data_IF_177287907655
#
_entry.id   IF_177287907655
#
_cell.length_a   1.000
_cell.length_b   1.000
_cell.length_c   1.000
_cell.angle_alpha   90.00
_cell.angle_beta   90.00
_cell.angle_gamma   90.00
#
_symmetry.space_group_name_H-M   'P 1'
#
loop_
_entity.id
_entity.type
_entity.pdbx_description
1 polymer ?
#
# COMPACT_ATOMS: atom_id res chain seq x y z
N UNK A 1 -62.13 -41.52 -12.81
CA UNK A 1 -60.70 -41.22 -12.21
C UNK A 1 -59.77 -40.48 -13.15
N UNK A 2 -59.64 -38.81 -13.22
CA UNK A 2 -58.41 -38.50 -13.72
C UNK A 2 -58.59 -36.91 -13.88
N UNK A 3 -58.54 -36.27 -12.33
CA UNK A 3 -58.28 -34.86 -12.11
C UNK A 3 -56.41 -34.62 -12.57
N UNK A 4 -55.56 -34.29 -12.90
CA UNK A 4 -55.67 -32.82 -13.03
C UNK A 4 -54.87 -31.57 -13.78
N UNK A 5 -55.72 -30.16 -13.90
CA UNK A 5 -55.27 -29.21 -14.08
C UNK A 5 -53.81 -28.53 -13.26
N UNK A 6 -52.72 -28.20 -13.83
CA UNK A 6 -52.25 -26.80 -13.55
C UNK A 6 -50.65 -26.61 -14.57
N UNK A 7 -51.29 -25.59 -15.37
CA UNK A 7 -50.28 -24.73 -16.10
C UNK A 7 -49.69 -23.95 -14.90
N UNK A 8 -48.50 -23.23 -14.47
CA UNK A 8 -48.33 -22.84 -13.60
C UNK A 8 -46.61 -22.11 -14.10
N UNK A 9 -46.07 -21.00 -14.71
CA UNK A 9 -44.97 -20.75 -15.44
C UNK A 9 -43.80 -20.43 -14.15
N UNK A 10 -42.77 -21.12 -13.86
CA UNK A 10 -41.91 -20.94 -13.39
C UNK A 10 -40.87 -19.61 -13.97
N UNK A 11 -40.93 -18.88 -13.88
CA UNK A 11 -40.55 -17.06 -14.07
C UNK A 11 -39.21 -17.57 -12.74
N UNK A 12 -38.48 -17.77 -13.27
CA UNK A 12 -36.89 -17.93 -12.37
C UNK A 12 -36.33 -16.93 -12.39
N UNK A 13 -36.65 -15.67 -11.18
CA UNK A 13 -36.07 -14.25 -10.89
C UNK A 13 -34.81 -14.62 -10.74
N UNK A 14 -34.06 -14.21 -12.20
CA UNK A 14 -32.94 -13.47 -12.53
C UNK A 14 -32.89 -12.35 -10.98
N UNK A 15 -32.38 -12.60 -9.88
CA UNK A 15 -31.92 -11.56 -8.93
C UNK A 15 -30.16 -11.18 -9.36
N UNK A 16 -29.82 -10.70 -10.31
CA UNK A 16 -28.96 -9.99 -10.42
C UNK A 16 -28.85 -9.27 -9.02
N UNK A 17 -27.74 -10.12 -8.61
CA UNK A 17 -27.09 -8.84 -7.54
C UNK A 17 -26.57 -7.47 -7.79
N UNK A 18 -27.36 -6.81 -7.31
CA UNK A 18 -27.30 -5.41 -7.29
C UNK A 18 -25.80 -5.67 -6.09
N UNK A 19 -24.62 -5.46 -6.43
CA UNK A 19 -23.17 -5.55 -5.27
C UNK A 19 -24.05 -4.31 -4.33
N UNK A 20 -24.14 -4.23 -3.41
CA UNK A 20 -24.54 -3.81 -2.30
C UNK A 20 -23.37 -2.87 -2.39
N UNK A 21 -23.14 -1.79 -2.90
CA UNK A 21 -21.49 -1.07 -2.11
C UNK A 21 -21.85 -1.05 -1.10
N UNK A 22 -20.60 -1.17 -0.17
CA UNK A 22 -20.19 -1.27 1.29
C UNK A 22 -20.85 0.48 1.99
N UNK A 23 -21.83 0.63 2.63
CA UNK A 23 -21.92 2.16 2.97
C UNK A 23 -20.42 2.64 3.37
N UNK A 24 -19.27 2.00 3.31
CA UNK A 24 -18.17 2.48 4.33
C UNK A 24 -16.92 1.53 4.00
N UNK A 25 -16.20 1.99 3.76
CA UNK A 25 -14.33 1.78 3.62
C UNK A 25 -13.62 2.40 4.51
N UNK A 26 -12.88 1.10 5.61
CA UNK A 26 -12.32 0.92 6.75
C UNK A 26 -10.87 0.90 6.06
N UNK A 27 -10.10 2.15 6.75
CA UNK A 27 -8.72 2.49 6.20
C UNK A 27 -7.98 2.45 7.33
N UNK A 28 -6.50 1.25 7.20
CA UNK A 28 -5.42 1.65 8.30
C UNK A 28 -4.74 2.17 7.53
N UNK A 29 -3.97 3.57 8.19
CA UNK A 29 -3.47 4.12 7.11
C UNK A 29 -2.02 4.90 8.53
N UNK A 30 -0.50 4.28 7.46
CA UNK A 30 0.63 4.46 8.32
C UNK A 30 0.91 6.23 8.02
N UNK A 31 0.13 7.00 7.34
CA UNK A 31 0.35 7.79 6.57
C UNK A 31 -0.45 9.32 7.76
N UNK A 32 -0.02 10.29 7.81
CA UNK A 32 -0.36 11.50 8.56
C UNK A 32 -2.04 11.71 7.74
N UNK A 33 -2.96 11.97 8.99
CA UNK A 33 -4.00 12.41 8.64
C UNK A 33 -4.08 14.01 7.15
N UNK A 34 -3.63 14.58 7.22
CA UNK A 34 -3.32 15.84 6.37
C UNK A 34 -2.59 15.46 4.41
N UNK A 35 -2.13 13.85 4.88
CA UNK A 35 -1.97 13.71 3.61
C UNK A 35 -3.14 12.59 2.57
N UNK A 36 -4.05 12.28 3.73
CA UNK A 36 -4.67 11.15 2.92
C UNK A 36 -6.23 11.67 3.09
N UNK A 37 -6.67 12.74 4.09
CA UNK A 37 -8.06 12.87 4.24
C UNK A 37 -8.26 13.76 3.22
N UNK A 38 -7.67 14.52 2.68
CA UNK A 38 -8.03 15.32 0.85
C UNK A 38 -8.75 13.91 0.00
N UNK A 39 -7.76 12.81 -0.35
CA UNK A 39 -7.87 11.76 -1.07
C UNK A 39 -9.39 11.48 -0.87
N UNK A 40 -9.46 11.12 0.89
CA UNK A 40 -10.94 10.15 0.90
C UNK A 40 -12.31 11.16 0.70
N UNK A 41 -12.01 12.45 1.16
CA UNK A 41 -13.13 13.53 0.90
C UNK A 41 -13.13 13.74 -0.33
N UNK A 42 -12.45 13.56 -1.46
CA UNK A 42 -12.77 13.81 -3.01
C UNK A 42 -13.21 12.21 -3.55
N UNK A 43 -13.08 10.73 -3.22
CA UNK A 43 -13.65 9.71 -3.26
C UNK A 43 -14.87 10.17 -2.81
N UNK A 44 -14.90 10.65 -1.08
CA UNK A 44 -16.55 10.43 -0.84
C UNK A 44 -17.33 11.10 -1.59
N UNK A 45 -17.07 12.66 -1.85
CA UNK A 45 -17.72 13.34 -2.63
C UNK A 45 -18.12 12.82 -4.23
N UNK A 46 -17.38 11.67 -4.85
CA UNK A 46 -17.39 11.39 -6.04
C UNK A 46 -18.28 10.06 -6.18
N UNK A 47 -18.05 9.47 -5.23
CA UNK A 47 -18.85 7.86 -5.20
C UNK A 47 -19.90 7.86 -3.73
N UNK A 48 -20.02 8.76 -3.02
CA UNK A 48 -21.15 8.48 -2.09
C UNK A 48 -20.28 7.46 -0.68
N UNK A 49 -19.37 6.93 -1.18
CA UNK A 49 -18.88 5.84 -0.29
C UNK A 49 -18.25 6.75 0.70
N UNK A 50 -18.30 6.38 2.32
CA UNK A 50 -17.78 6.92 3.39
C UNK A 50 -16.61 6.46 3.48
N UNK A 51 -15.33 7.03 4.14
CA UNK A 51 -14.06 6.44 4.49
C UNK A 51 -14.03 7.09 5.79
N UNK A 52 -13.96 5.44 6.96
CA UNK A 52 -13.39 5.80 7.85
C UNK A 52 -12.17 5.39 7.88
N UNK A 53 -11.71 5.75 9.02
CA UNK A 53 -9.96 5.59 8.85
C UNK A 53 -9.14 5.72 10.11
N UNK A 54 -7.99 5.06 10.62
CA UNK A 54 -7.41 5.36 11.89
C UNK A 54 -5.66 5.20 11.08
N UNK A 55 -5.18 6.37 11.85
CA UNK A 55 -4.01 6.07 12.01
C UNK A 55 -2.61 5.63 13.23
N UNK A 56 -1.54 4.90 12.73
CA UNK A 56 -0.88 4.90 14.06
C UNK A 56 0.31 4.55 12.98
N UNK A 57 1.38 3.83 13.70
CA UNK A 57 2.74 3.61 12.88
C UNK A 57 2.76 1.82 12.22
N UNK A 58 3.19 1.70 11.42
CA UNK A 58 3.37 0.68 10.40
C UNK A 58 3.29 -0.40 11.36
N UNK A 59 4.28 -0.74 12.17
CA UNK A 59 3.88 -1.63 12.74
C UNK A 59 3.08 -2.05 14.21
N UNK A 60 2.18 -1.30 14.63
CA UNK A 60 1.68 -1.56 15.35
C UNK A 60 0.19 -1.80 14.87
N UNK A 61 0.10 -0.87 13.61
CA UNK A 61 -1.13 -1.40 12.71
C UNK A 61 -1.26 -3.19 12.17
N UNK A 62 0.22 -3.27 11.63
CA UNK A 62 -0.05 -4.34 11.20
C UNK A 62 -0.26 -5.77 12.34
N UNK A 63 0.32 -5.51 14.05
CA UNK A 63 0.00 -6.18 14.88
C UNK A 63 -1.42 -6.51 14.92
N UNK A 64 -1.82 -5.52 15.22
CA UNK A 64 -3.58 -5.21 14.94
C UNK A 64 -4.19 -5.73 14.21
N UNK A 65 -4.04 -5.81 12.65
CA UNK A 65 -4.46 -6.38 11.95
C UNK A 65 -4.40 -8.00 12.03
N UNK A 66 -3.46 -8.18 12.54
CA UNK A 66 -3.09 -9.88 12.57
C UNK A 66 -3.78 -10.20 13.95
N UNK A 67 -3.96 -9.73 14.84
CA UNK A 67 -4.36 -9.74 16.01
C UNK A 67 -6.05 -9.80 16.24
N UNK A 68 -6.60 -8.63 14.84
CA UNK A 68 -7.95 -8.35 14.64
C UNK A 68 -8.55 -10.27 14.09
N UNK A 69 -7.30 -9.97 13.45
CA UNK A 69 -7.42 -11.83 11.67
C UNK A 69 -8.77 -11.93 11.09
N UNK A 70 -10.05 -12.60 11.34
CA UNK A 70 -11.03 -12.75 11.00
C UNK A 70 -11.82 -11.65 10.96
N UNK A 71 -11.74 -11.11 12.27
CA UNK A 71 -12.75 -10.10 12.60
C UNK A 71 -12.01 -8.53 12.19
N UNK A 72 -11.13 -8.24 11.84
CA UNK A 72 -10.55 -7.02 11.40
C UNK A 72 -11.70 -6.36 11.05
N UNK A 73 -12.14 -5.11 11.00
CA UNK A 73 -13.17 -4.31 10.29
C UNK A 73 -12.31 -3.57 9.25
N UNK A 74 -11.05 -3.60 9.24
CA UNK A 74 -9.71 -3.00 8.10
C UNK A 74 -9.83 -3.70 6.45
N UNK A 75 -10.78 -2.79 5.81
CA UNK A 75 -10.87 -3.18 4.03
C UNK A 75 -9.33 -2.73 3.73
N UNK A 76 -8.91 -1.42 3.76
CA UNK A 76 -7.53 -1.53 3.20
C UNK A 76 -6.45 -1.03 4.39
N UNK A 77 -5.34 -1.73 3.86
CA UNK A 77 -3.72 -1.61 4.82
C UNK A 77 -3.02 -0.14 3.32
N UNK A 78 -3.08 1.17 4.10
CA UNK A 78 -2.44 2.15 3.48
C UNK A 78 -1.02 2.63 4.24
N UNK A 79 -0.08 1.84 3.67
CA UNK A 79 1.37 2.26 4.64
C UNK A 79 2.37 2.46 3.25
N UNK A 80 3.61 3.07 4.22
CA UNK A 80 4.39 3.80 3.30
C UNK A 80 5.97 2.83 3.00
N UNK A 81 6.62 2.36 1.84
CA UNK A 81 7.87 1.60 1.79
C UNK A 81 7.26 0.09 1.27
N UNK A 82 7.96 -0.17 -0.17
CA UNK A 82 7.64 -1.60 -0.22
C UNK A 82 8.16 -2.14 0.73
N UNK A 83 9.14 -2.67 1.53
CA UNK A 83 9.55 -3.62 2.27
C UNK A 83 7.95 -3.68 3.96
N UNK A 84 7.80 -2.61 3.67
CA UNK A 84 6.86 -2.84 5.14
C UNK A 84 5.62 -3.60 4.23
N UNK A 85 4.94 -3.44 2.97
CA UNK A 85 4.12 -3.78 2.28
C UNK A 85 4.35 -5.23 2.32
N UNK A 86 5.77 -6.17 1.67
CA UNK A 86 6.33 -7.09 1.42
C UNK A 86 5.60 -8.28 2.54
N UNK A 87 6.51 -6.96 3.61
CA UNK A 87 6.80 -7.80 5.26
C UNK A 87 4.41 -8.04 5.82
N UNK A 88 4.18 -7.41 5.26
CA UNK A 88 2.56 -6.71 5.84
C UNK A 88 2.09 -8.43 4.76
N UNK A 89 2.37 -9.03 3.13
CA UNK A 89 2.62 -10.01 2.67
C UNK A 89 2.82 -11.18 3.64
N UNK A 90 4.04 -11.12 3.49
CA UNK A 90 4.69 -12.47 4.32
C UNK A 90 4.18 -12.91 6.05
N UNK A 91 3.52 -11.83 6.61
CA UNK A 91 2.16 -11.50 7.41
C UNK A 91 1.36 -12.51 7.54
N UNK A 92 0.46 -12.24 6.16
CA UNK A 92 -0.35 -12.96 5.48
C UNK A 92 -1.80 -12.54 5.87
N UNK A 93 -0.91 -10.73 6.01
CA UNK A 93 -2.49 -9.83 6.06
C UNK A 93 -2.75 -9.15 4.76
N UNK A 94 -1.94 -9.88 3.95
CA UNK A 94 -3.33 -9.34 2.24
C UNK A 94 -3.83 -9.94 2.10
N UNK A 95 -4.51 -10.01 1.00
CA UNK A 95 -5.11 -10.92 -0.11
C UNK A 95 -5.00 -10.35 -1.53
N UNK A 96 -4.68 -11.02 -2.62
CA UNK A 96 -4.82 -10.36 -3.98
C UNK A 96 -6.09 -9.86 -4.60
N UNK A 97 -5.52 -8.79 -5.64
CA UNK A 97 -6.57 -7.69 -6.07
C UNK A 97 -6.50 -7.42 -6.83
N UNK A 98 -7.26 -8.14 -8.10
CA UNK A 98 -6.67 -8.22 -9.31
C UNK A 98 -7.77 -6.96 -9.81
N UNK A 99 -7.11 -6.05 -10.43
CA UNK A 99 -7.85 -4.80 -11.33
C UNK A 99 -7.24 -4.14 -12.05
N UNK A 100 -8.19 -4.13 -13.92
CA UNK A 100 -8.18 -3.61 -14.78
C UNK A 100 -7.42 -1.90 -15.19
N UNK A 101 -8.32 -1.37 -13.39
CA UNK A 101 -7.69 0.10 -13.84
C UNK A 101 -6.25 0.35 -12.87
N UNK A 102 -5.90 -0.84 -11.69
CA UNK A 102 -4.61 -1.35 -11.38
C UNK A 102 -3.53 -1.09 -13.01
N UNK A 103 -3.97 -2.24 -13.36
CA UNK A 103 -3.22 -3.09 -14.19
C UNK A 103 -2.43 -1.49 -15.66
N UNK A 104 -3.61 -1.05 -15.75
CA UNK A 104 -3.73 -0.22 -16.77
C UNK A 104 -2.92 1.15 -16.31
N UNK A 105 -2.88 1.43 -15.07
CA UNK A 105 -2.44 3.10 -14.60
C UNK A 105 -1.00 2.77 -13.85
N UNK A 106 -1.03 1.39 -13.34
CA UNK A 106 0.42 1.13 -12.37
C UNK A 106 1.29 0.17 -13.04
N UNK A 107 2.65 0.65 -13.34
CA UNK A 107 4.02 -0.24 -13.90
C UNK A 107 4.10 -2.04 -13.00
N UNK A 108 4.11 -2.41 -13.29
CA UNK A 108 4.09 -3.91 -12.44
C UNK A 108 5.18 -3.96 -11.87
N UNK A 109 5.99 -3.26 -12.33
CA UNK A 109 7.84 -3.07 -11.23
C UNK A 109 7.36 -2.00 -10.01
N UNK A 110 5.86 -1.70 -9.56
CA UNK A 110 5.82 -1.00 -8.67
C UNK A 110 3.83 -1.43 -8.29
N UNK A 111 4.18 -2.87 -8.33
CA UNK A 111 3.23 -3.74 -7.54
C UNK A 111 3.80 -5.68 -6.95
N UNK A 112 3.06 -6.13 -5.99
CA UNK A 112 3.31 -7.26 -6.07
C UNK A 112 3.34 -8.30 -7.11
N UNK A 113 4.08 -9.11 -7.02
CA UNK A 113 4.03 -10.04 -8.17
C UNK A 113 2.63 -11.15 -7.65
N UNK A 114 2.37 -11.16 -6.69
CA UNK A 114 1.24 -11.79 -6.40
C UNK A 114 -0.19 -11.30 -6.26
N UNK A 115 -0.13 -9.77 -6.70
CA UNK A 115 -1.29 -9.32 -6.77
C UNK A 115 -1.23 -8.39 -5.75
N UNK A 116 -1.16 -9.11 -4.35
CA UNK A 116 -1.18 -8.84 -2.94
C UNK A 116 -1.50 -7.19 -2.45
N UNK A 117 -0.28 -6.23 -3.38
CA UNK A 117 -0.25 -4.83 -3.09
C UNK A 117 0.37 -4.02 -4.08
N UNK A 118 -0.36 -2.88 -4.21
CA UNK A 118 -0.05 -1.78 -5.36
C UNK A 118 0.51 -0.58 -4.91
N UNK A 119 1.85 0.23 -5.03
CA UNK A 119 2.10 1.38 -4.41
C UNK A 119 1.54 2.73 -5.52
N UNK A 120 1.17 3.37 -4.26
CA UNK A 120 0.15 4.56 -5.23
C UNK A 120 1.15 5.78 -5.41
N UNK A 121 2.08 5.84 -5.09
CA UNK A 121 3.05 6.74 -5.16
C UNK A 121 4.43 6.79 -4.75
N UNK A 122 5.36 7.61 -5.58
CA UNK A 122 7.36 6.88 -5.87
C UNK A 122 7.88 8.08 -4.87
N UNK A 123 8.77 8.00 -4.12
CA UNK A 123 9.55 8.45 -3.23
C UNK A 123 11.14 8.26 -3.83
N UNK A 124 11.98 8.89 -4.46
CA UNK A 124 13.69 8.90 -4.21
C UNK A 124 14.18 8.92 -2.67
N UNK A 125 15.48 8.40 -2.49
CA UNK A 125 15.78 8.29 -1.37
C UNK A 125 17.15 8.97 -1.61
N UNK A 126 17.63 9.90 -2.13
CA UNK A 126 18.57 10.74 -2.49
C UNK A 126 19.88 11.49 -1.73
N UNK A 127 20.94 11.52 -1.88
CA UNK A 127 21.97 12.61 -1.12
C UNK A 127 21.76 14.02 -1.32
N UNK A 128 21.50 13.99 -0.27
CA UNK A 128 20.94 15.27 0.43
C UNK A 128 22.44 16.71 0.63
N UNK A 129 23.16 17.32 0.27
CA UNK A 129 24.89 17.82 0.68
C UNK A 129 24.82 19.35 1.20
N UNK A 130 25.40 19.76 1.75
CA UNK A 130 25.61 21.63 1.87
C UNK A 130 26.35 22.08 0.83
N UNK A 131 25.72 22.94 0.29
CA UNK A 131 26.63 23.59 -0.83
C UNK A 131 27.62 24.14 -0.63
N UNK A 132 27.64 24.55 1.12
CA UNK A 132 28.86 25.61 1.61
C UNK A 132 30.00 23.98 1.52
N UNK A 133 29.91 22.91 1.75
CA UNK A 133 31.18 22.38 1.85
C UNK A 133 31.37 21.19 0.74
N UNK A 134 30.90 20.96 -0.25
CA UNK A 134 29.94 19.41 -1.24
C UNK A 134 30.08 20.46 -2.53
N UNK A 135 30.54 20.45 -3.54
CA UNK A 135 29.95 20.16 -4.94
C UNK A 135 29.47 19.31 -5.58
N UNK A 136 28.41 19.42 -6.60
CA UNK A 136 27.74 18.66 -7.01
C UNK A 136 28.47 17.52 -7.99
N UNK A 137 29.67 17.69 -8.46
CA UNK A 137 31.06 17.08 -9.03
C UNK A 137 31.82 15.88 -8.33
N UNK A 138 31.28 16.51 -6.92
CA UNK A 138 32.29 15.11 -5.91
C UNK A 138 31.23 14.00 -5.83
N UNK A 139 29.64 14.04 -6.38
CA UNK A 139 29.23 12.82 -5.74
C UNK A 139 28.71 12.12 -7.71
N UNK A 140 28.63 11.03 -7.19
CA UNK A 140 28.50 9.98 -7.89
C UNK A 140 27.23 8.97 -7.47
N UNK A 141 27.77 7.70 -7.17
CA UNK A 141 26.56 6.86 -6.78
C UNK A 141 26.51 6.54 -5.41
N UNK A 142 25.61 5.66 -4.46
CA UNK A 142 25.51 5.31 -3.37
C UNK A 142 26.74 4.45 -2.64
N UNK A 143 27.44 3.76 -3.49
CA UNK A 143 28.42 2.93 -3.37
C UNK A 143 29.93 3.60 -2.55
N UNK A 144 30.30 4.90 -3.68
CA UNK A 144 31.27 5.95 -3.67
C UNK A 144 30.87 6.81 -1.99
N UNK A 145 29.84 6.49 -1.77
CA UNK A 145 29.65 7.48 -0.13
C UNK A 145 30.69 6.26 0.50
N UNK A 146 31.08 5.16 0.09
CA UNK A 146 32.10 4.39 1.19
C UNK A 146 32.92 4.78 1.17
N UNK A 147 33.95 5.78 0.36
CA UNK A 147 35.12 6.23 -0.43
C UNK A 147 35.29 6.96 0.93
N UNK A 148 37.10 6.50 1.20
CA UNK A 148 37.96 7.59 2.80
C UNK A 148 37.42 8.90 2.56
N UNK A 149 37.20 9.54 1.64
CA UNK A 149 36.91 10.84 1.23
C UNK A 149 35.70 11.49 1.78
N UNK A 150 34.68 10.79 2.28
CA UNK A 150 33.43 10.81 3.30
C UNK A 150 33.32 10.53 5.03
N UNK A 151 34.50 9.92 4.94
CA UNK A 151 34.86 9.36 6.45
C UNK A 151 34.62 10.81 7.35
N UNK A 152 33.71 10.90 8.36
CA UNK A 152 33.24 11.78 9.56
C UNK A 152 32.04 12.79 8.80
N UNK A 153 32.28 12.58 7.25
CA UNK A 153 31.02 13.46 6.84
C UNK A 153 29.39 13.45 6.70
N UNK A 154 29.55 11.57 7.02
CA UNK A 154 28.16 11.28 6.35
C UNK A 154 27.02 11.62 7.76
N UNK A 155 25.87 11.95 7.79
CA UNK A 155 24.77 12.04 8.43
C UNK A 155 23.85 11.01 8.21
N UNK A 156 22.98 10.27 8.63
CA UNK A 156 22.18 8.91 8.22
C UNK A 156 21.40 8.77 9.66
N UNK A 157 20.11 8.48 9.92
CA UNK A 157 19.20 7.90 10.56
C UNK A 157 19.30 6.85 10.81
N UNK A 158 18.87 6.47 12.02
CA UNK A 158 19.43 4.66 12.57
C UNK A 158 18.82 3.66 10.87
N UNK A 159 19.81 2.64 11.38
CA UNK A 159 19.66 1.35 10.45
C UNK A 159 18.33 0.51 10.52
N UNK A 160 17.52 0.69 11.90
CA UNK A 160 16.09 0.36 12.11
C UNK A 160 15.00 0.69 11.04
N UNK A 161 15.28 1.76 10.47
CA UNK A 161 14.28 2.41 9.70
C UNK A 161 13.89 1.98 7.95
N UNK A 162 12.85 1.25 7.69
CA UNK A 162 12.73 0.41 6.91
C UNK A 162 12.96 1.09 5.38
N UNK A 163 13.18 2.55 5.58
CA UNK A 163 13.65 3.67 4.28
C UNK A 163 15.58 2.71 4.01
N UNK A 164 15.90 3.02 5.07
CA UNK A 164 17.52 2.66 4.85
C UNK A 164 18.03 0.50 4.69
N UNK A 165 16.74 0.05 5.46
CA UNK A 165 16.70 -1.31 5.15
C UNK A 165 15.97 -1.56 3.31
N UNK A 166 15.31 -0.40 2.73
CA UNK A 166 14.72 -0.73 1.57
C UNK A 166 16.16 -0.59 0.37
N UNK A 167 16.97 0.48 0.92
CA UNK A 167 18.02 0.81 0.19
C UNK A 167 18.84 -0.22 0.14
N UNK A 168 19.48 -0.61 1.92
CA UNK A 168 20.62 -1.67 1.50
C UNK A 168 19.95 -2.79 1.09
N UNK A 169 18.80 -3.45 1.47
CA UNK A 169 18.31 -4.29 0.10
C UNK A 169 17.92 -4.30 -1.53
N UNK A 170 18.24 -2.82 -2.13
CA UNK A 170 18.56 -2.55 -2.99
C UNK A 170 19.84 -2.63 -3.66
N UNK A 171 20.71 -2.72 -2.77
CA UNK A 171 22.16 -2.47 -2.95
C UNK A 171 22.63 -3.74 -2.82
N UNK A 172 21.78 -4.80 -2.19
CA UNK A 172 22.64 -6.12 -2.10
C UNK A 172 21.89 -7.09 -3.54
N UNK A 173 20.88 -6.68 -4.23
CA UNK A 173 20.43 -7.22 -5.13
C UNK A 173 20.97 -6.63 -6.71
N UNK A 174 21.20 -5.71 -6.58
CA UNK A 174 21.74 -5.03 -7.42
C UNK A 174 23.41 -5.63 -7.70
N UNK A 175 23.97 -6.08 -7.05
CA UNK A 175 25.73 -6.30 -7.12
C UNK A 175 25.97 -7.58 -6.16
#
# INVERSE_FOLDING_TARGET
MQASKALLAALALGITGLAQAADEVVVYSSRIDELIKPVFDAYTSKTGVKVKFITDKEAPLMARIKAEGANTPADLLLTVDAGNLWQAEQMGLLQPFKSATIERNIPSQYRSSTDSWTGLSLRARTIVYSTERVKPEELSTYEALADKQWEGRLCLRTAKKVYNQSLTGTLIETH
#
